data_IF_757019147528
#
_entry.id   IF_757019147528
#
_cell.length_a   1.000
_cell.length_b   1.000
_cell.length_c   1.000
_cell.angle_alpha   90.00
_cell.angle_beta   90.00
_cell.angle_gamma   90.00
#
_symmetry.space_group_name_H-M   'P 1'
#
loop_
_entity.id
_entity.type
_entity.pdbx_description
1 polymer ?
#
# COMPACT_ATOMS: atom_id res chain seq x y z
N UNK A 1 41.65 -11.90 -20.93
CA UNK A 1 41.25 -12.45 -19.35
C UNK A 1 40.52 -11.01 -19.92
N UNK A 2 39.21 -11.65 -20.00
CA UNK A 2 37.43 -10.59 -20.15
C UNK A 2 37.33 -10.82 -18.83
N UNK A 3 37.63 -9.60 -18.18
CA UNK A 3 36.91 -9.76 -16.74
C UNK A 3 35.48 -9.28 -17.34
N UNK A 4 34.72 -10.22 -16.30
CA UNK A 4 33.43 -9.39 -16.41
C UNK A 4 33.34 -8.28 -16.02
N UNK A 5 33.02 -7.54 -16.68
CA UNK A 5 32.17 -6.26 -16.84
C UNK A 5 31.05 -7.05 -15.92
N UNK A 6 30.66 -5.92 -14.71
CA UNK A 6 29.38 -5.85 -14.20
C UNK A 6 28.13 -5.48 -14.92
N UNK A 7 27.44 -6.28 -15.46
CA UNK A 7 26.33 -5.96 -16.08
C UNK A 7 25.37 -4.70 -15.10
N UNK A 8 25.54 -3.28 -15.24
CA UNK A 8 24.73 -2.33 -14.48
C UNK A 8 23.14 -2.65 -14.73
N UNK A 9 22.30 -3.29 -14.21
CA UNK A 9 20.40 -2.92 -14.69
C UNK A 9 20.09 -1.99 -13.91
N UNK A 10 19.19 -1.24 -14.70
CA UNK A 10 18.56 -0.22 -14.03
C UNK A 10 17.09 0.41 -15.20
N UNK A 11 16.89 0.88 -14.43
CA UNK A 11 15.59 1.40 -15.34
C UNK A 11 15.67 2.80 -15.97
N UNK A 12 15.01 3.72 -17.12
CA UNK A 12 14.94 4.31 -18.28
C UNK A 12 13.60 5.28 -17.80
N UNK A 13 13.54 6.51 -17.74
CA UNK A 13 12.45 7.68 -17.99
C UNK A 13 11.59 7.03 -19.00
N UNK A 14 10.27 6.81 -18.75
CA UNK A 14 9.57 6.70 -20.07
C UNK A 14 9.95 7.91 -20.97
N UNK A 15 10.20 9.23 -20.75
CA UNK A 15 10.35 10.54 -21.96
C UNK A 15 11.80 9.97 -22.05
N UNK A 16 12.80 9.54 -21.83
CA UNK A 16 13.82 9.49 -22.28
C UNK A 16 13.78 8.04 -23.10
N UNK A 17 13.27 7.06 -23.65
CA UNK A 17 13.24 6.33 -24.26
C UNK A 17 12.07 6.73 -25.29
N UNK A 18 10.85 7.26 -24.91
CA UNK A 18 9.99 7.61 -26.02
C UNK A 18 9.73 8.91 -27.02
N UNK A 19 10.72 9.76 -26.33
CA UNK A 19 11.61 11.09 -26.82
C UNK A 19 12.23 10.78 -27.51
N UNK A 20 13.41 10.75 -26.90
CA UNK A 20 14.97 11.24 -27.17
C UNK A 20 15.58 10.10 -27.75
N UNK A 21 15.58 8.81 -27.49
CA UNK A 21 16.47 7.56 -28.10
C UNK A 21 16.55 7.18 -28.98
N UNK A 22 15.27 7.25 -30.18
CA UNK A 22 15.27 7.30 -31.49
C UNK A 22 15.65 8.60 -31.60
N UNK A 23 15.99 9.67 -31.40
CA UNK A 23 16.20 10.99 -31.89
C UNK A 23 18.13 11.25 -32.05
N UNK A 24 18.23 10.13 -30.74
CA UNK A 24 20.11 10.20 -30.70
C UNK A 24 20.54 8.95 -31.40
N UNK A 25 19.46 8.62 -32.68
CA UNK A 25 20.39 7.19 -33.27
C UNK A 25 21.33 7.70 -34.24
N UNK A 26 22.77 7.25 -33.94
CA UNK A 26 23.55 7.67 -35.20
C UNK A 26 23.25 7.67 -37.15
N UNK A 27 22.44 6.09 -37.33
CA UNK A 27 21.49 5.58 -38.10
C UNK A 27 20.11 6.72 -38.00
N UNK A 28 20.09 7.29 -39.27
CA UNK A 28 18.40 7.95 -39.35
C UNK A 28 17.86 6.84 -40.31
N UNK A 29 18.54 6.09 -41.10
CA UNK A 29 16.80 5.02 -41.03
C UNK A 29 16.39 3.94 -40.04
N UNK A 30 17.25 3.62 -38.52
CA UNK A 30 16.85 2.96 -37.50
C UNK A 30 15.93 3.36 -36.67
N UNK A 31 15.59 5.18 -37.09
CA UNK A 31 14.95 6.01 -36.39
C UNK A 31 13.21 5.68 -36.27
N UNK A 32 13.19 5.39 -37.58
CA UNK A 32 11.37 5.32 -37.46
C UNK A 32 11.28 3.69 -37.18
N UNK A 33 11.63 2.67 -37.38
CA UNK A 33 11.48 1.40 -36.86
C UNK A 33 11.33 1.38 -35.31
N UNK A 34 12.50 2.57 -34.63
CA UNK A 34 12.32 2.21 -33.51
C UNK A 34 11.13 3.08 -32.57
N UNK A 35 11.23 4.66 -33.42
CA UNK A 35 9.40 4.83 -32.98
C UNK A 35 8.55 4.54 -33.01
N UNK A 36 8.49 3.93 -34.06
CA UNK A 36 7.04 2.55 -34.35
C UNK A 36 7.09 1.50 -33.57
N UNK A 37 8.11 1.32 -33.12
CA UNK A 37 7.80 -0.40 -32.14
C UNK A 37 7.48 0.55 -30.38
N UNK A 38 8.63 1.27 -30.26
CA UNK A 38 7.60 2.36 -28.97
C UNK A 38 6.15 2.33 -28.76
N UNK A 39 5.52 3.17 -30.39
CA UNK A 39 4.40 3.43 -29.96
C UNK A 39 3.54 3.10 -29.43
N UNK A 40 2.44 3.87 -28.76
CA UNK A 40 1.37 3.48 -27.65
C UNK A 40 1.23 2.44 -27.89
N UNK A 41 0.18 2.35 -29.10
CA UNK A 41 -0.99 1.60 -29.64
C UNK A 41 0.27 0.07 -30.17
N UNK A 42 1.61 0.13 -30.41
CA UNK A 42 2.49 -0.94 -30.86
C UNK A 42 2.73 -1.72 -29.13
N UNK A 43 3.23 -0.88 -28.37
CA UNK A 43 3.65 -1.55 -27.16
C UNK A 43 2.58 -2.38 -25.99
N UNK A 44 1.29 -2.02 -26.12
CA UNK A 44 0.17 -2.81 -25.30
C UNK A 44 -0.44 -4.15 -26.30
N UNK A 45 0.17 -3.81 -27.44
CA UNK A 45 -0.25 -5.25 -28.77
C UNK A 45 -0.14 -6.35 -28.39
N UNK A 46 -0.77 -7.53 -28.15
CA UNK A 46 -0.09 -8.90 -27.93
C UNK A 46 1.09 -9.17 -28.27
N UNK A 47 1.16 -8.85 -29.88
CA UNK A 47 2.72 -9.19 -30.45
C UNK A 47 3.41 -8.79 -30.39
N UNK A 48 3.46 -7.81 -29.62
CA UNK A 48 4.59 -6.83 -29.39
C UNK A 48 6.02 -7.38 -28.57
N UNK A 49 6.80 -7.37 -28.81
CA UNK A 49 8.08 -8.41 -28.34
C UNK A 49 7.95 -7.89 -26.87
N UNK A 50 7.69 -6.92 -26.31
CA UNK A 50 7.88 -6.64 -25.09
C UNK A 50 6.59 -7.26 -24.45
N UNK A 51 5.38 -7.92 -24.92
CA UNK A 51 4.30 -8.27 -23.84
C UNK A 51 4.81 -9.57 -23.47
N UNK A 52 4.03 -9.50 -22.12
CA UNK A 52 4.13 -10.25 -20.92
C UNK A 52 2.99 -11.71 -21.12
N UNK A 53 3.26 -13.16 -20.95
CA UNK A 53 2.06 -13.75 -21.07
C UNK A 53 0.90 -13.88 -19.82
N UNK A 54 -0.08 -13.62 -19.96
CA UNK A 54 -1.12 -13.63 -18.90
C UNK A 54 -1.47 -12.09 -18.74
N UNK A 55 -0.51 -11.09 -19.29
CA UNK A 55 -1.07 -9.77 -18.75
C UNK A 55 -1.49 -9.10 -20.35
N UNK A 56 -2.69 -8.36 -20.26
CA UNK A 56 -3.18 -7.54 -21.07
C UNK A 56 -2.92 -6.67 -20.91
N UNK A 57 -2.33 -5.84 -22.10
CA UNK A 57 -1.50 -4.62 -22.56
C UNK A 57 0.13 -4.49 -22.59
N UNK A 58 0.75 -3.72 -21.95
CA UNK A 58 1.78 -3.76 -21.52
C UNK A 58 2.44 -3.46 -20.18
N UNK A 59 3.36 -4.29 -19.64
CA UNK A 59 4.20 -3.62 -17.90
C UNK A 59 5.11 -3.09 -18.41
N UNK A 60 4.81 -1.88 -17.26
CA UNK A 60 6.02 -0.86 -17.38
C UNK A 60 6.00 -0.70 -15.50
N UNK A 61 7.01 0.41 -15.17
CA UNK A 61 7.41 0.55 -13.79
C UNK A 61 7.10 1.82 -13.53
N UNK A 62 6.82 1.68 -11.91
CA UNK A 62 6.34 3.22 -11.36
C UNK A 62 7.72 3.35 -10.22
N UNK A 63 8.46 4.01 -10.91
CA UNK A 63 9.65 4.82 -9.38
C UNK A 63 9.14 5.92 -9.06
N UNK A 64 9.32 5.88 -7.79
CA UNK A 64 9.43 6.91 -6.80
C UNK A 64 10.84 7.58 -6.24
N UNK A 65 11.31 8.94 -6.47
CA UNK A 65 12.26 9.02 -6.19
C UNK A 65 12.23 9.78 -4.66
N UNK A 66 13.49 9.91 -3.82
CA UNK A 66 13.44 10.67 -2.90
C UNK A 66 12.76 11.22 -2.20
N UNK A 67 12.19 12.37 -3.30
CA UNK A 67 11.48 13.52 -3.26
C UNK A 67 10.24 13.55 -2.96
N UNK A 68 9.73 12.03 -3.37
CA UNK A 68 8.29 11.62 -3.41
C UNK A 68 7.66 11.96 -4.97
N UNK A 69 8.75 12.02 -5.65
CA UNK A 69 7.87 12.39 -7.40
C UNK A 69 8.03 11.37 -8.13
N UNK A 70 6.65 10.71 -8.68
CA UNK A 70 6.82 9.22 -9.13
C UNK A 70 7.44 9.94 -10.86
N UNK A 71 7.43 8.53 -11.10
CA UNK A 71 7.91 8.58 -12.83
C UNK A 71 7.61 7.32 -13.23
N UNK A 72 7.40 6.82 -14.89
CA UNK A 72 6.89 5.99 -15.32
C UNK A 72 8.33 5.43 -16.43
N UNK A 73 8.46 4.24 -16.01
CA UNK A 73 9.56 4.00 -16.41
C UNK A 73 9.89 2.22 -17.37
N UNK A 74 10.93 2.43 -18.04
CA UNK A 74 11.13 1.21 -18.50
C UNK A 74 12.29 0.31 -17.92
N UNK A 75 12.84 -0.72 -17.88
CA UNK A 75 13.39 -1.53 -17.53
C UNK A 75 14.55 -1.55 -18.32
N UNK A 76 15.83 -1.91 -17.98
CA UNK A 76 16.82 -1.90 -19.03
C UNK A 76 16.96 -3.33 -19.69
N UNK A 77 16.55 -4.42 -18.65
CA UNK A 77 15.88 -5.28 -19.81
C UNK A 77 14.58 -5.58 -20.51
N UNK A 78 14.23 -4.43 -20.54
CA UNK A 78 12.84 -4.21 -21.65
C UNK A 78 13.84 -3.25 -22.83
N UNK A 79 14.91 -2.46 -22.45
CA UNK A 79 15.20 -1.62 -23.51
C UNK A 79 16.58 -2.63 -24.29
N UNK A 80 17.50 -3.00 -23.20
CA UNK A 80 18.24 -4.65 -24.25
C UNK A 80 17.41 -5.31 -24.87
N UNK A 81 16.10 -5.64 -24.77
CA UNK A 81 16.00 -6.50 -25.31
C UNK A 81 14.51 -5.97 -26.55
N UNK A 82 14.61 -4.93 -26.76
CA UNK A 82 14.09 -4.18 -27.94
C UNK A 82 15.11 -3.78 -28.97
N UNK A 83 16.16 -3.56 -28.38
CA UNK A 83 17.52 -3.79 -29.16
C UNK A 83 17.94 -4.76 -29.93
N UNK A 84 18.25 -5.85 -29.42
CA UNK A 84 17.88 -6.78 -29.90
C UNK A 84 17.16 -7.90 -31.28
N UNK A 85 16.12 -7.50 -30.87
CA UNK A 85 14.53 -7.58 -31.86
C UNK A 85 14.82 -6.71 -32.76
N UNK A 86 14.27 -6.12 -32.64
CA UNK A 86 14.75 -4.87 -33.89
C UNK A 86 15.74 -5.17 -34.88
N UNK A 87 16.90 -5.54 -34.35
CA UNK A 87 18.30 -5.97 -35.32
C UNK A 87 17.88 -7.27 -35.84
N UNK A 88 17.36 -8.04 -34.56
CA UNK A 88 17.19 -9.65 -35.36
C UNK A 88 16.22 -9.89 -36.54
N UNK A 89 14.80 -8.97 -36.07
CA UNK A 89 13.97 -8.76 -37.31
C UNK A 89 14.07 -8.16 -38.40
N UNK A 90 15.49 -7.45 -38.87
CA UNK A 90 16.15 -6.86 -39.55
C UNK A 90 15.01 -5.32 -40.02
N UNK A 91 14.55 -5.18 -39.16
CA UNK A 91 13.93 -3.87 -38.80
C UNK A 91 15.11 -2.71 -38.64
N UNK A 92 16.36 -3.09 -38.20
CA UNK A 92 17.40 -2.11 -37.99
C UNK A 92 18.41 -2.75 -38.80
N UNK A 93 19.24 -1.93 -39.20
CA UNK A 93 20.68 -2.35 -39.51
C UNK A 93 21.99 -2.69 -39.07
N UNK A 94 22.01 -1.79 -37.36
CA UNK A 94 22.77 -2.71 -36.44
C UNK A 94 21.62 -2.87 -35.63
N UNK A 95 22.47 -3.51 -34.14
CA UNK A 95 22.13 -3.16 -32.97
C UNK A 95 21.87 -1.86 -32.35
N UNK A 96 20.42 -1.61 -32.17
CA UNK A 96 20.39 -0.11 -31.64
C UNK A 96 21.40 -0.04 -30.21
N UNK A 97 21.96 1.23 -30.55
CA UNK A 97 22.88 1.46 -29.34
C UNK A 97 22.02 1.63 -27.89
N UNK A 98 22.30 1.37 -26.51
CA UNK A 98 21.98 2.08 -25.94
C UNK A 98 21.65 3.67 -25.58
N UNK A 99 20.43 3.76 -25.00
CA UNK A 99 20.53 5.25 -24.75
C UNK A 99 21.92 5.87 -23.58
N UNK A 100 21.52 6.79 -23.78
CA UNK A 100 23.45 7.44 -23.42
C UNK A 100 23.36 7.18 -21.76
N UNK A 101 24.43 6.91 -21.11
CA UNK A 101 24.82 6.68 -20.04
C UNK A 101 23.95 7.41 -18.45
N UNK A 102 23.78 8.21 -18.72
CA UNK A 102 23.08 9.48 -17.79
C UNK A 102 21.26 9.55 -17.66
N UNK A 103 21.01 8.83 -18.38
CA UNK A 103 19.46 8.52 -18.25
C UNK A 103 19.57 7.27 -17.48
N UNK A 104 20.24 6.35 -17.12
CA UNK A 104 20.41 4.79 -16.60
C UNK A 104 19.90 5.43 -15.09
N UNK A 105 18.72 5.20 -14.69
CA UNK A 105 18.36 4.98 -13.17
C UNK A 105 18.83 3.49 -12.31
N UNK A 106 19.44 3.82 -11.62
CA UNK A 106 19.48 2.51 -10.58
C UNK A 106 18.96 2.59 -9.46
N UNK A 107 19.13 1.20 -8.36
CA UNK A 107 18.61 1.38 -7.11
C UNK A 107 18.72 2.89 -6.03
N UNK A 108 20.08 3.34 -6.38
CA UNK A 108 20.43 4.10 -5.70
C UNK A 108 20.09 5.40 -5.74
N UNK A 109 18.97 5.54 -7.19
CA UNK A 109 18.42 7.15 -7.28
C UNK A 109 16.74 6.28 -6.84
N UNK A 110 16.28 5.57 -7.14
CA UNK A 110 14.53 5.13 -6.64
C UNK A 110 14.81 4.98 -5.37
N UNK A 111 14.00 5.44 -4.47
CA UNK A 111 13.08 5.06 -3.16
C UNK A 111 12.35 3.45 -3.31
N UNK A 112 11.66 3.50 -4.21
CA UNK A 112 10.51 2.50 -4.66
C UNK A 112 10.37 2.34 -5.75
N UNK A 113 10.13 1.04 -6.59
CA UNK A 113 9.69 0.86 -7.83
C UNK A 113 8.91 -0.61 -7.98
N UNK A 114 7.84 -0.23 -8.05
CA UNK A 114 6.71 -1.21 -8.16
C UNK A 114 6.21 -1.54 -10.17
N UNK A 115 5.82 -2.91 -10.60
CA UNK A 115 5.30 -3.35 -11.71
C UNK A 115 4.22 -2.33 -12.18
N UNK A 116 3.57 -1.77 -13.20
CA UNK A 116 2.04 -1.41 -13.48
C UNK A 116 1.93 -1.61 -14.89
N UNK A 117 0.78 -2.08 -15.30
CA UNK A 117 0.26 -2.57 -16.50
C UNK A 117 -0.81 -1.56 -17.07
N UNK A 118 -0.70 -1.50 -18.18
CA UNK A 118 -1.32 -0.54 -19.15
C UNK A 118 -2.62 -0.85 -20.18
N UNK A 119 -3.48 -1.75 -20.19
CA UNK A 119 -4.34 -2.74 -21.26
C UNK A 119 -4.32 -1.79 -22.21
N UNK A 120 -4.21 -0.46 -22.79
CA UNK A 120 -4.36 -0.09 -24.16
C UNK A 120 -3.19 1.55 -24.09
N UNK A 121 -2.92 1.42 -25.63
CA UNK A 121 -2.29 2.80 -25.76
C UNK A 121 -3.20 4.18 -25.32
N UNK A 122 -4.31 4.26 -24.84
CA UNK A 122 -4.87 5.73 -24.44
C UNK A 122 -4.53 5.63 -23.34
N UNK A 123 -4.57 4.53 -22.19
CA UNK A 123 -4.29 4.58 -20.83
C UNK A 123 -2.56 4.81 -20.78
N UNK A 124 -2.02 4.24 -21.67
CA UNK A 124 -0.47 4.51 -21.06
C UNK A 124 -0.20 5.67 -21.49
N UNK A 125 -0.99 6.23 -22.85
CA UNK A 125 -0.40 8.01 -23.06
C UNK A 125 -1.30 8.76 -21.98
N UNK A 126 -2.25 8.37 -21.57
CA UNK A 126 -2.81 9.52 -19.99
C UNK A 126 -2.02 9.29 -18.81
N UNK A 127 -1.18 8.11 -18.91
CA UNK A 127 -0.86 8.17 -17.94
C UNK A 127 0.55 8.72 -17.38
N UNK A 128 0.85 9.29 -18.20
CA UNK A 128 2.43 10.44 -18.18
C UNK A 128 2.08 11.85 -17.38
N UNK A 129 0.50 11.87 -18.26
CA UNK A 129 -0.16 13.79 -17.82
C UNK A 129 -0.77 13.67 -16.29
N UNK A 130 -0.96 12.09 -15.56
CA UNK A 130 -2.07 11.65 -14.64
C UNK A 130 -0.60 12.23 -13.55
N UNK A 131 0.60 11.12 -13.81
CA UNK A 131 1.65 11.29 -13.05
C UNK A 131 2.16 12.64 -12.39
N UNK A 132 2.47 13.26 -13.69
CA UNK A 132 2.81 14.92 -13.99
C UNK A 132 1.48 15.96 -12.56
N UNK A 133 0.78 15.66 -12.99
CA UNK A 133 -0.55 16.34 -12.64
C UNK A 133 -0.41 15.65 -10.70
N UNK A 134 -0.12 14.75 -10.14
CA UNK A 134 0.48 14.10 -9.07
C UNK A 134 1.16 14.51 -8.56
N UNK A 135 2.48 14.40 -9.10
CA UNK A 135 3.95 15.13 -9.07
C UNK A 135 3.67 16.46 -8.36
N UNK A 136 2.83 17.67 -9.08
CA UNK A 136 2.34 19.05 -8.46
C UNK A 136 1.66 19.24 -7.81
N UNK A 137 0.64 17.98 -7.57
CA UNK A 137 -0.17 17.89 -6.34
C UNK A 137 0.69 18.00 -5.00
N UNK A 138 1.89 17.14 -5.16
CA UNK A 138 2.65 16.50 -3.96
C UNK A 138 3.75 17.92 -3.61
N UNK A 139 3.82 18.78 -4.74
CA UNK A 139 4.76 19.56 -4.06
C UNK A 139 4.44 20.42 -2.64
N UNK A 140 5.33 20.62 -2.13
CA UNK A 140 4.51 21.03 -0.58
C UNK A 140 3.86 20.66 0.04
N UNK A 141 3.52 19.24 -0.31
CA UNK A 141 2.46 18.15 0.31
C UNK A 141 3.41 18.43 1.97
N UNK A 142 2.49 17.96 2.83
CA UNK A 142 2.78 17.48 4.55
C UNK A 142 4.35 16.25 3.96
N UNK A 143 5.21 16.54 4.96
CA UNK A 143 6.11 15.19 4.93
C UNK A 143 5.25 13.81 5.29
N UNK A 144 4.86 13.82 6.11
CA UNK A 144 3.92 12.78 6.43
C UNK A 144 3.49 11.46 5.46
N UNK A 145 2.79 12.77 4.50
CA UNK A 145 1.94 12.29 3.50
C UNK A 145 3.17 11.32 2.73
N UNK A 146 4.39 12.20 1.94
CA UNK A 146 5.13 11.59 1.17
C UNK A 146 5.62 10.14 1.67
N UNK A 147 6.13 9.93 3.49
CA UNK A 147 6.61 9.00 4.34
C UNK A 147 5.48 7.70 4.14
N UNK A 148 3.90 8.17 4.30
CA UNK A 148 3.28 7.08 4.09
C UNK A 148 2.51 6.54 2.50
N UNK A 149 2.95 7.47 1.61
CA UNK A 149 3.37 7.18 0.05
C UNK A 149 4.44 5.99 0.21
N UNK A 150 5.79 6.37 0.63
CA UNK A 150 6.76 4.98 0.58
C UNK A 150 6.70 3.77 1.27
N UNK A 151 6.16 4.08 2.05
CA UNK A 151 5.57 2.94 3.31
C UNK A 151 4.63 1.75 2.21
N UNK A 152 3.56 2.36 1.57
CA UNK A 152 2.32 1.97 1.19
C UNK A 152 3.02 1.56 -0.32
N UNK A 153 3.72 1.67 -0.78
CA UNK A 153 4.59 1.35 -1.77
C UNK A 153 5.89 0.31 -1.63
N UNK A 154 6.20 0.45 -0.62
CA UNK A 154 7.37 -0.66 0.26
C UNK A 154 6.66 -1.69 0.24
N UNK A 155 5.44 -1.70 1.10
CA UNK A 155 4.49 -2.63 2.04
C UNK A 155 4.10 -3.45 0.31
N UNK A 156 3.64 -2.91 -0.90
CA UNK A 156 3.34 -3.45 -1.89
C UNK A 156 4.69 -4.31 -2.67
N UNK A 157 5.71 -3.35 -3.02
CA UNK A 157 6.85 -4.46 -3.30
C UNK A 157 7.28 -5.54 -2.36
N UNK A 158 6.92 -5.65 -1.39
CA UNK A 158 7.11 -6.56 -0.19
C UNK A 158 6.17 -7.98 -0.07
N UNK A 159 5.08 -7.07 -0.69
CA UNK A 159 4.04 -8.24 -0.56
C UNK A 159 3.91 -8.96 -1.73
N UNK A 160 4.21 -8.44 -2.89
CA UNK A 160 4.09 -8.79 -4.20
C UNK A 160 5.54 -10.35 -4.08
N UNK A 161 6.80 -9.96 -3.62
CA UNK A 161 7.48 -10.79 -3.74
C UNK A 161 7.65 -12.39 -2.76
N UNK A 162 6.06 -12.76 -2.67
CA UNK A 162 5.33 -13.81 -1.27
C UNK A 162 6.71 -13.99 -1.00
N UNK A 163 7.26 -13.44 0.00
CA UNK A 163 8.35 -13.62 0.97
C UNK A 163 8.45 -13.15 2.53
N UNK A 164 8.40 -14.54 3.53
CA UNK A 164 8.35 -13.67 4.91
C UNK A 164 7.36 -13.71 5.51
N UNK A 165 7.25 -13.55 7.15
CA UNK A 165 5.46 -14.20 7.19
C UNK A 165 4.96 -12.91 7.41
N UNK A 166 3.68 -12.33 7.76
CA UNK A 166 2.82 -11.13 8.18
C UNK A 166 1.50 -11.51 8.71
N UNK A 167 2.15 -10.97 10.00
CA UNK A 167 1.06 -11.60 11.15
C UNK A 167 0.41 -10.37 11.92
N UNK A 168 -0.93 -10.20 11.67
CA UNK A 168 -1.36 -9.20 12.02
C UNK A 168 -2.24 -9.71 13.40
N UNK A 169 -2.05 -8.76 14.40
CA UNK A 169 -2.26 -8.74 16.00
C UNK A 169 -3.06 -7.42 16.14
N UNK A 170 -4.06 -8.26 17.41
CA UNK A 170 -4.94 -7.51 18.52
C UNK A 170 -5.04 -8.09 19.69
N UNK A 171 -5.19 -6.91 20.47
CA UNK A 171 -5.06 -7.05 21.77
C UNK A 171 -6.63 -6.35 22.37
N UNK A 172 -7.24 -7.19 23.17
CA UNK A 172 -8.30 -6.79 23.83
C UNK A 172 -7.90 -6.18 25.44
N UNK A 173 -8.60 -5.51 26.02
CA UNK A 173 -8.43 -5.24 27.55
C UNK A 173 -9.73 -4.81 27.82
N UNK A 174 -9.75 -4.51 29.52
CA UNK A 174 -11.04 -4.23 30.18
C UNK A 174 -10.96 -2.70 30.14
N UNK A 175 -12.11 -2.00 29.89
CA UNK A 175 -12.15 -0.81 29.37
C UNK A 175 -12.13 -0.12 30.82
N UNK A 176 -12.10 -0.84 31.77
CA UNK A 176 -12.26 0.54 32.87
C UNK A 176 -10.43 0.19 33.90
N UNK A 177 -9.97 -0.50 33.12
CA UNK A 177 -8.58 -0.62 33.18
C UNK A 177 -7.60 -1.76 32.51
N UNK A 178 -6.48 -0.85 31.55
CA UNK A 178 -6.31 -1.36 30.65
C UNK A 178 -5.20 -2.17 30.67
N UNK A 179 -4.93 -2.08 31.93
CA UNK A 179 -3.64 -3.32 32.42
C UNK A 179 -4.24 -4.95 32.37
N UNK A 180 -5.51 -5.08 32.58
CA UNK A 180 -6.35 -6.28 32.35
C UNK A 180 -6.51 -7.05 30.86
N UNK A 181 -5.72 -7.37 30.26
CA UNK A 181 -5.74 -7.98 29.02
C UNK A 181 -6.58 -8.99 29.27
N UNK A 182 -7.66 -9.17 28.37
CA UNK A 182 -8.95 -10.03 28.11
C UNK A 182 -8.72 -11.31 27.04
N UNK A 183 -7.83 -10.47 26.12
CA UNK A 183 -8.09 -11.18 24.77
C UNK A 183 -6.46 -11.12 24.28
N UNK A 184 -6.30 -11.98 22.86
CA UNK A 184 -5.67 -12.17 22.02
C UNK A 184 -6.08 -12.57 20.73
N UNK A 185 -5.35 -12.08 19.49
CA UNK A 185 -6.19 -12.59 18.26
C UNK A 185 -4.94 -12.68 17.39
N UNK A 186 -4.47 -13.37 16.72
CA UNK A 186 -3.81 -13.47 15.25
C UNK A 186 -4.84 -13.59 14.02
N UNK A 187 -3.70 -13.29 13.03
CA UNK A 187 -4.18 -14.09 11.53
C UNK A 187 -2.87 -14.08 10.72
N UNK A 188 -2.09 -14.85 10.16
CA UNK A 188 -1.26 -14.26 9.57
C UNK A 188 -1.19 -15.07 8.21
N UNK A 189 -0.08 -15.12 7.36
CA UNK A 189 0.57 -15.57 5.79
C UNK A 189 1.61 -15.50 5.46
N UNK A 190 1.77 -16.95 4.84
CA UNK A 190 3.37 -17.04 4.58
C UNK A 190 3.31 -17.34 3.40
N UNK A 191 4.31 -18.17 2.58
CA UNK A 191 4.72 -18.61 1.70
C UNK A 191 5.35 -20.04 1.82
N UNK A 192 5.06 -20.71 0.99
CA UNK A 192 5.64 -22.41 1.11
C UNK A 192 5.17 -22.65 -0.56
N UNK A 193 6.72 -22.87 -0.79
CA UNK A 193 6.59 -23.31 -2.61
C UNK A 193 6.09 -22.39 -3.76
N UNK A 194 5.50 -21.17 -3.45
CA UNK A 194 4.59 -20.04 -3.91
C UNK A 194 3.15 -20.08 -3.48
N UNK A 195 2.73 -21.38 -2.89
CA UNK A 195 1.54 -21.09 -2.05
C UNK A 195 1.35 -20.41 -1.15
N UNK A 196 0.33 -19.56 -0.84
CA UNK A 196 -0.01 -18.95 0.84
C UNK A 196 0.03 -19.88 1.55
N UNK A 197 0.49 -20.00 2.92
CA UNK A 197 -0.08 -20.71 4.03
C UNK A 197 -0.56 -19.70 5.15
N UNK A 198 -1.88 -19.83 5.75
CA UNK A 198 -2.43 -18.98 6.23
C UNK A 198 -2.37 -19.79 7.71
N UNK A 199 -2.76 -19.24 8.94
CA UNK A 199 -2.64 -19.31 10.27
C UNK A 199 -3.94 -18.14 11.11
N UNK A 200 -4.63 -18.51 12.02
CA UNK A 200 -5.16 -17.70 12.58
C UNK A 200 -5.76 -18.31 13.94
N UNK A 201 -6.10 -17.33 14.77
CA UNK A 201 -6.59 -17.84 16.01
C UNK A 201 -7.26 -16.91 17.55
N UNK A 202 -7.65 -17.10 18.55
CA UNK A 202 -7.88 -16.42 18.99
C UNK A 202 -7.95 -16.94 20.47
N UNK A 203 -7.04 -16.30 21.80
CA UNK A 203 -7.29 -16.69 23.31
C UNK A 203 -8.02 -15.66 23.79
N UNK A 204 -8.59 -16.05 25.09
CA UNK A 204 -9.63 -15.94 25.79
C UNK A 204 -8.43 -15.88 27.44
N UNK A 205 -8.17 -15.03 28.01
CA UNK A 205 -7.79 -14.91 29.48
C UNK A 205 -8.77 -15.65 30.35
N UNK A 206 -8.87 -16.69 30.80
CA UNK A 206 -9.94 -17.45 31.91
C UNK A 206 -10.22 -16.44 33.01
N UNK A 207 -8.90 -16.06 33.69
CA UNK A 207 -9.07 -15.18 34.95
C UNK A 207 -10.12 -13.92 34.52
N UNK A 208 -10.03 -13.28 33.09
CA UNK A 208 -10.27 -11.60 33.43
C UNK A 208 -12.16 -12.01 32.43
N UNK A 209 -12.54 -13.08 32.68
CA UNK A 209 -13.67 -13.47 32.17
C UNK A 209 -14.67 -13.02 32.78
N UNK A 210 -14.62 -12.38 33.60
CA UNK A 210 -15.36 -11.71 34.80
C UNK A 210 -15.66 -10.24 34.36
N UNK A 211 -14.94 -9.63 33.35
CA UNK A 211 -14.64 -8.46 33.41
C UNK A 211 -15.15 -8.17 31.67
N UNK A 212 -15.92 -7.83 31.31
CA UNK A 212 -16.64 -7.01 30.00
C UNK A 212 -16.58 -5.95 29.85
N UNK A 213 -16.29 -5.45 28.43
CA UNK A 213 -16.73 -4.36 28.08
C UNK A 213 -18.24 -4.30 27.63
N UNK A 214 -18.87 -3.12 28.27
CA UNK A 214 -20.44 -2.90 27.42
C UNK A 214 -20.25 -1.49 27.35
N UNK A 215 -19.58 -0.40 28.32
CA UNK A 215 -19.72 0.69 28.39
C UNK A 215 -19.83 1.69 27.16
N UNK A 216 -18.28 1.44 26.28
CA UNK A 216 -17.84 2.13 25.11
C UNK A 216 -17.60 1.08 23.61
N UNK A 217 -17.70 0.14 24.25
CA UNK A 217 -17.77 -1.29 23.02
C UNK A 217 -18.52 -2.36 23.30
N UNK A 218 -18.99 -2.69 22.52
CA UNK A 218 -19.72 -4.26 22.64
C UNK A 218 -18.74 -5.20 23.01
N UNK A 219 -19.52 -6.38 23.84
CA UNK A 219 -18.77 -7.74 24.28
C UNK A 219 -18.88 -8.12 23.29
N UNK A 220 -17.65 -8.69 22.02
CA UNK A 220 -17.94 -9.59 21.17
C UNK A 220 -16.35 -10.80 21.38
N UNK A 221 -16.49 -10.98 22.76
CA UNK A 221 -15.36 -11.89 23.17
C UNK A 221 -15.81 -12.90 22.41
N UNK A 222 -16.67 -14.06 22.54
CA UNK A 222 -17.25 -15.13 22.45
C UNK A 222 -17.73 -15.50 20.56
N UNK A 223 -17.55 -14.32 20.20
CA UNK A 223 -18.11 -13.79 18.73
C UNK A 223 -16.75 -14.57 17.30
N UNK A 224 -16.20 -14.86 18.02
CA UNK A 224 -14.84 -15.48 16.84
C UNK A 224 -15.42 -16.27 15.73
N UNK A 225 -14.82 -15.38 14.45
CA UNK A 225 -15.79 -16.17 13.19
C UNK A 225 -14.68 -16.82 12.60
N UNK A 226 -13.46 -17.80 12.78
CA UNK A 226 -13.01 -17.87 11.85
C UNK A 226 -12.46 -19.50 12.68
N UNK A 227 -12.68 -20.00 13.72
CA UNK A 227 -12.17 -20.99 14.48
C UNK A 227 -13.49 -21.17 15.44
N UNK A 228 -12.66 -21.82 16.46
CA UNK A 228 -12.88 -21.82 18.01
C UNK A 228 -12.32 -20.92 18.91
N UNK A 229 -12.59 -20.31 19.97
CA UNK A 229 -11.57 -19.50 21.10
C UNK A 229 -11.34 -20.49 21.85
N UNK A 230 -9.86 -20.05 22.08
CA UNK A 230 -9.06 -20.84 23.42
C UNK A 230 -9.39 -20.30 24.83
N UNK A 231 -9.74 -20.92 25.69
CA UNK A 231 -9.49 -20.17 27.05
C UNK A 231 -8.49 -20.97 27.83
N UNK A 232 -7.64 -20.02 27.74
CA UNK A 232 -6.46 -20.32 28.77
C UNK A 232 -6.51 -19.68 30.10
N UNK A 233 -5.34 -20.06 30.87
CA UNK A 233 -5.08 -19.39 31.84
C UNK A 233 -4.08 -18.80 31.32
N UNK A 234 -3.83 -17.50 32.58
CA UNK A 234 -2.69 -15.64 31.73
C UNK A 234 -1.16 -16.18 32.35
N UNK A 235 -0.75 -17.68 32.53
CA UNK A 235 0.57 -17.96 31.96
C UNK A 235 0.31 -18.48 30.70
N UNK A 236 -0.56 -19.57 30.46
CA UNK A 236 -0.64 -20.38 29.33
C UNK A 236 -0.62 -18.92 27.99
N UNK A 237 -1.80 -18.07 28.30
CA UNK A 237 -1.80 -16.99 27.49
C UNK A 237 -0.67 -15.87 26.72
N UNK A 238 0.60 -16.18 27.95
CA UNK A 238 2.02 -15.17 28.20
C UNK A 238 2.91 -16.52 27.27
N UNK A 239 2.39 -17.34 27.67
CA UNK A 239 3.30 -18.64 27.03
C UNK A 239 3.40 -18.37 25.33
N UNK A 240 2.03 -19.10 24.99
CA UNK A 240 1.68 -19.10 23.68
C UNK A 240 2.11 -17.62 22.37
N UNK A 241 1.54 -16.08 23.06
CA UNK A 241 2.39 -15.20 22.43
C UNK A 241 3.68 -15.44 22.24
N UNK A 242 4.37 -15.72 23.34
CA UNK A 242 6.01 -15.94 23.09
C UNK A 242 6.61 -16.97 22.19
N UNK A 243 5.64 -18.36 22.32
CA UNK A 243 5.59 -18.85 21.25
C UNK A 243 5.46 -19.19 19.70
N UNK A 244 4.66 -18.63 19.35
CA UNK A 244 4.02 -17.74 18.88
C UNK A 244 4.97 -16.88 18.00
N UNK A 245 5.27 -15.72 18.41
CA UNK A 245 6.40 -15.22 17.51
C UNK A 245 7.80 -15.53 17.64
N UNK A 246 7.69 -16.19 18.26
CA UNK A 246 9.56 -16.88 18.17
C UNK A 246 9.20 -18.20 17.31
N UNK A 247 8.79 -18.90 17.08
CA UNK A 247 8.23 -19.78 15.97
C UNK A 247 8.55 -19.25 14.81
N UNK A 248 7.64 -17.83 14.58
CA UNK A 248 7.66 -17.11 12.85
C UNK A 248 9.26 -16.97 12.46
N UNK A 249 10.10 -16.61 13.54
CA UNK A 249 11.12 -15.73 13.12
C UNK A 249 12.25 -16.79 12.40
N UNK A 250 11.63 -18.26 12.76
CA UNK A 250 12.10 -19.45 11.90
C UNK A 250 12.17 -19.49 10.46
N UNK A 251 11.26 -18.94 9.82
CA UNK A 251 10.69 -18.88 8.21
C UNK A 251 10.72 -17.58 7.70
N UNK A 252 11.90 -16.91 8.41
CA UNK A 252 12.28 -15.53 7.36
C UNK A 252 11.95 -14.31 8.13
N UNK A 253 12.02 -12.88 7.50
CA UNK A 253 11.47 -11.59 7.73
C UNK A 253 10.25 -11.55 8.39
N UNK A 254 9.86 -11.25 9.64
CA UNK A 254 8.51 -11.09 9.93
C UNK A 254 7.98 -9.77 10.04
N UNK A 255 6.84 -9.51 9.31
CA UNK A 255 6.06 -8.10 9.52
C UNK A 255 4.93 -8.41 10.55
N UNK A 256 5.18 -7.92 11.53
CA UNK A 256 3.98 -7.86 12.30
C UNK A 256 3.08 -6.44 11.96
N UNK A 257 1.58 -7.05 11.68
CA UNK A 257 1.07 -5.89 11.22
C UNK A 257 -0.44 -5.19 12.31
N UNK A 258 -0.56 -4.46 12.34
CA UNK A 258 -1.28 -3.96 13.25
C UNK A 258 -2.20 -2.46 12.63
N UNK A 259 -3.29 -2.12 13.95
CA UNK A 259 -4.44 -1.17 13.09
C UNK A 259 -4.12 -0.27 14.22
N UNK A 260 -3.21 0.52 14.25
CA UNK A 260 -2.62 1.59 15.23
C UNK A 260 -1.68 0.92 16.87
N UNK A 261 -0.62 0.63 15.77
CA UNK A 261 -0.02 -0.52 16.59
C UNK A 261 1.02 -0.04 18.19
N UNK A 262 0.26 0.97 18.85
CA UNK A 262 1.19 2.27 19.91
C UNK A 262 0.67 1.31 21.15
N UNK A 263 -0.48 0.68 21.17
CA UNK A 263 -1.16 -0.12 22.38
C UNK A 263 -0.13 -1.43 22.38
N UNK A 264 -0.71 -2.17 21.37
CA UNK A 264 -0.32 -3.69 21.10
C UNK A 264 1.42 -3.55 21.26
N UNK A 265 1.91 -3.01 20.81
CA UNK A 265 3.59 -3.21 21.21
C UNK A 265 3.48 -2.77 22.30
N UNK A 266 2.76 -2.39 23.51
CA UNK A 266 3.39 -1.78 24.48
C UNK A 266 3.07 -3.21 25.39
N UNK A 267 2.05 -3.55 24.93
CA UNK A 267 1.20 -4.79 25.47
C UNK A 267 2.15 -6.37 25.59
N UNK A 268 2.80 -6.47 24.36
CA UNK A 268 3.79 -7.72 23.63
C UNK A 268 5.11 -7.31 25.12
N UNK A 269 5.55 -5.96 24.99
CA UNK A 269 6.51 -5.84 25.78
C UNK A 269 6.52 -6.04 27.66
N UNK A 270 4.95 -5.67 27.34
CA UNK A 270 4.72 -5.72 29.25
C UNK A 270 4.43 -7.48 29.37
N UNK A 271 3.92 -8.08 28.38
CA UNK A 271 4.50 -9.82 28.13
C UNK A 271 5.07 -10.64 28.13
N UNK A 272 6.70 -9.65 27.81
CA UNK A 272 8.30 -9.81 27.70
C UNK A 272 8.16 -10.39 26.65
N UNK A 273 7.72 -10.49 25.14
CA UNK A 273 7.96 -11.15 24.15
C UNK A 273 9.36 -10.50 23.98
N UNK A 274 10.16 -11.06 22.84
CA UNK A 274 11.17 -11.08 22.53
C UNK A 274 11.32 -10.17 21.35
N UNK A 275 10.96 -8.38 21.20
CA UNK A 275 11.13 -7.86 20.48
C UNK A 275 12.08 -7.51 19.71
N UNK A 276 13.55 -7.82 20.17
CA UNK A 276 14.82 -8.10 19.28
C UNK A 276 15.21 -7.84 18.07
N UNK A 277 15.75 -6.08 17.47
CA UNK A 277 15.55 -6.37 16.42
C UNK A 277 14.35 -6.10 15.90
N UNK A 278 13.03 -4.83 16.25
CA UNK A 278 12.09 -4.76 15.87
C UNK A 278 12.57 -2.87 15.70
N UNK A 279 11.86 -3.02 13.85
CA UNK A 279 12.09 -1.67 13.09
C UNK A 279 10.58 -1.19 12.87
N UNK A 280 10.92 0.21 12.58
CA UNK A 280 9.58 0.82 12.31
C UNK A 280 9.44 1.19 10.86
N UNK A 281 10.87 1.32 10.65
CA UNK A 281 11.66 1.53 9.25
C UNK A 281 11.55 0.44 8.55
N UNK A 282 10.64 0.41 7.37
CA UNK A 282 11.27 -1.21 6.03
C UNK A 282 12.44 -0.74 5.42
N UNK A 283 13.56 -1.55 5.23
CA UNK A 283 14.56 -1.39 4.71
C UNK A 283 13.90 -1.33 2.88
N UNK A 284 15.15 -0.55 2.12
CA UNK A 284 15.38 -0.68 0.68
C UNK A 284 14.33 -2.08 -0.17
N UNK A 285 15.45 -2.92 0.50
CA UNK A 285 15.57 -4.49 -0.26
C UNK A 285 14.43 -4.85 0.74
N UNK A 286 13.87 -6.47 0.30
CA UNK A 286 13.08 -7.37 1.78
C UNK A 286 14.34 -8.17 2.36
N UNK A 287 14.45 -8.12 3.48
CA UNK A 287 15.59 -8.20 4.46
C UNK A 287 15.13 -10.02 4.43
N UNK A 288 15.82 -10.75 4.81
CA UNK A 288 16.32 -11.74 5.30
C UNK A 288 15.94 -12.23 6.20
N UNK A 289 16.36 -11.71 7.20
CA UNK A 289 15.73 -12.07 8.52
C UNK A 289 15.07 -10.13 9.61
N UNK A 290 14.17 -10.46 10.17
CA UNK A 290 14.18 -9.46 11.17
C UNK A 290 12.63 -9.11 11.94
N UNK A 291 12.12 -8.21 12.28
CA UNK A 291 10.88 -8.33 12.87
C UNK A 291 10.38 -6.59 12.62
N UNK A 292 9.94 -6.60 11.47
CA UNK A 292 8.99 -4.89 10.84
C UNK A 292 7.92 -4.83 11.62
N UNK A 293 7.79 -3.50 11.87
CA UNK A 293 6.17 -3.22 12.14
C UNK A 293 5.09 -2.71 11.00
N UNK A 294 4.19 -3.16 10.86
CA UNK A 294 3.48 -2.18 9.55
C UNK A 294 2.23 -2.20 10.19
N UNK A 295 1.75 -0.50 10.09
CA UNK A 295 0.22 -0.20 10.57
C UNK A 295 -0.52 0.20 8.92
N UNK A 296 -1.63 -0.40 9.46
CA UNK A 296 -2.80 0.24 8.25
C UNK A 296 -3.14 0.96 8.69
N UNK A 297 -3.28 1.82 9.90
CA UNK A 297 -3.80 3.09 9.91
C UNK A 297 -2.77 4.34 9.09
N UNK A 298 -1.69 3.74 8.86
CA UNK A 298 -0.94 4.49 7.93
C UNK A 298 -0.93 4.10 6.43
N UNK A 299 -1.13 3.06 6.07
CA UNK A 299 -1.35 2.65 4.45
C UNK A 299 -2.81 3.51 4.03
N UNK A 300 -3.93 2.95 4.92
CA UNK A 300 -5.18 4.02 4.80
C UNK A 300 -4.71 5.22 4.48
N UNK A 301 -3.84 5.77 5.44
CA UNK A 301 -3.76 7.02 5.54
C UNK A 301 -2.96 7.65 4.59
N UNK A 302 -1.61 6.59 3.57
CA UNK A 302 -1.73 6.88 2.39
C UNK A 302 -2.54 7.19 1.38
N UNK A 303 -3.17 6.16 0.91
CA UNK A 303 -4.38 6.45 0.51
C UNK A 303 -5.29 7.75 0.56
N UNK A 304 -5.91 7.77 1.99
CA UNK A 304 -6.65 9.41 1.62
C UNK A 304 -5.84 10.33 1.53
N UNK A 305 -4.61 10.34 1.48
CA UNK A 305 -3.74 11.73 1.49
C UNK A 305 -3.49 12.43 2.58
N UNK A 306 -3.73 12.12 3.83
CA UNK A 306 -3.88 12.66 5.03
C UNK A 306 -2.62 12.32 5.88
N UNK A 307 -2.09 13.90 5.95
CA UNK A 307 -0.96 14.35 6.72
C UNK A 307 -0.77 14.55 7.90
N UNK A 308 -1.98 14.77 9.12
CA UNK A 308 -2.25 14.83 10.21
C UNK A 308 -3.11 14.62 10.48
N UNK A 309 -3.86 14.62 12.04
CA UNK A 309 -4.99 14.15 12.19
C UNK A 309 -5.55 12.89 12.69
N UNK A 310 -6.62 12.71 13.08
CA UNK A 310 -7.08 10.92 13.65
C UNK A 310 -6.66 9.71 13.07
N UNK A 311 -6.39 8.98 13.43
CA UNK A 311 -6.27 7.53 13.06
C UNK A 311 -7.73 7.10 12.77
N UNK A 312 -8.36 6.79 11.31
CA UNK A 312 -9.43 6.10 11.25
C UNK A 312 -9.46 4.80 11.98
N UNK A 313 -10.94 4.29 12.65
CA UNK A 313 -10.51 3.00 13.33
C UNK A 313 -10.61 1.58 12.19
N UNK A 314 -10.88 0.64 12.34
CA UNK A 314 -10.29 -0.59 11.58
C UNK A 314 -11.70 -0.65 11.30
N UNK A 315 -13.12 -0.24 11.83
CA UNK A 315 -14.53 -0.33 10.96
C UNK A 315 -14.34 0.90 9.94
N UNK A 316 -13.85 1.68 10.08
CA UNK A 316 -13.99 2.85 8.65
C UNK A 316 -12.69 2.67 7.82
N UNK A 317 -11.74 2.05 8.61
CA UNK A 317 -10.64 1.56 7.08
C UNK A 317 -11.60 0.48 6.28
N UNK A 318 -12.05 -0.71 7.33
CA UNK A 318 -12.69 -1.78 6.33
C UNK A 318 -13.77 -1.29 5.50
N UNK A 319 -14.63 -0.34 6.22
CA UNK A 319 -15.71 0.32 5.45
C UNK A 319 -15.00 1.56 3.74
N UNK A 320 -14.25 1.92 4.24
CA UNK A 320 -13.60 2.64 3.24
C UNK A 320 -12.98 1.77 1.83
N UNK A 321 -12.37 0.16 2.49
CA UNK A 321 -12.22 -0.64 2.02
C UNK A 321 -13.00 -1.52 1.04
N UNK A 322 -13.95 -0.98 0.96
CA UNK A 322 -15.19 -2.37 0.95
C UNK A 322 -15.19 -3.68 1.29
N UNK A 323 -14.44 -3.83 2.64
CA UNK A 323 -14.44 -5.05 3.46
C UNK A 323 -15.63 -5.04 4.35
N UNK A 324 -16.89 -5.86 4.15
CA UNK A 324 -17.97 -6.22 5.49
C UNK A 324 -17.36 -6.93 6.89
N UNK A 325 -17.08 -6.13 7.93
CA UNK A 325 -17.06 -6.79 9.11
C UNK A 325 -17.76 -7.21 9.82
N UNK A 326 -17.68 -8.07 10.91
CA UNK A 326 -18.79 -8.75 11.73
C UNK A 326 -17.70 -8.88 13.06
N UNK A 327 -18.42 -8.52 14.03
CA UNK A 327 -18.53 -8.62 14.97
C UNK A 327 -16.49 -7.92 15.47
N UNK A 328 -16.02 -6.58 15.47
CA UNK A 328 -15.59 -6.14 15.84
C UNK A 328 -15.17 -5.96 17.28
N UNK A 329 -14.45 -5.77 17.69
CA UNK A 329 -13.91 -6.04 19.26
C UNK A 329 -13.64 -7.18 19.97
N UNK A 330 -13.18 -7.85 19.08
CA UNK A 330 -13.33 -9.21 19.02
C UNK A 330 -11.65 -9.80 18.71
N UNK A 331 -10.65 -9.74 19.38
CA UNK A 331 -9.10 -9.61 18.78
C UNK A 331 -8.80 -10.26 17.78
N UNK A 332 -9.27 -11.93 17.71
CA UNK A 332 -8.98 -12.48 16.78
C UNK A 332 -9.75 -12.00 15.11
N UNK A 333 -10.90 -11.68 15.40
CA UNK A 333 -11.81 -10.89 14.21
C UNK A 333 -10.90 -9.53 13.79
N UNK A 334 -10.73 -8.83 14.61
CA UNK A 334 -9.83 -7.63 14.51
C UNK A 334 -8.37 -7.95 13.89
N UNK A 335 -7.77 -8.75 14.17
CA UNK A 335 -6.53 -9.22 13.87
C UNK A 335 -6.62 -9.96 12.16
N UNK A 336 -7.97 -10.44 12.08
CA UNK A 336 -8.10 -10.88 10.98
C UNK A 336 -8.48 -9.78 10.01
N UNK A 337 -9.56 -8.46 10.29
CA UNK A 337 -10.15 -7.83 9.47
C UNK A 337 -8.55 -6.77 9.38
N UNK A 338 -7.22 -6.46 10.14
CA UNK A 338 -6.43 -5.67 10.26
C UNK A 338 -5.38 -6.65 8.74
N UNK A 339 -5.42 -7.77 8.77
CA UNK A 339 -4.76 -8.57 7.99
C UNK A 339 -5.28 -8.41 6.29
N UNK A 340 -6.76 -8.52 6.23
CA UNK A 340 -7.40 -8.21 5.49
C UNK A 340 -7.35 -7.31 4.41
N UNK A 341 -7.23 -6.15 5.48
CA UNK A 341 -7.09 -4.53 4.96
C UNK A 341 -5.78 -4.26 4.48
N UNK A 342 -4.77 -4.77 5.17
CA UNK A 342 -3.55 -5.16 4.15
C UNK A 342 -2.97 -5.65 3.18
N UNK A 343 -3.58 -7.09 3.15
CA UNK A 343 -3.63 -7.62 2.11
C UNK A 343 -4.50 -6.70 0.99
N UNK A 344 -5.97 -6.27 0.94
CA UNK A 344 -6.56 -5.70 0.02
C UNK A 344 -5.83 -3.95 -0.45
N UNK A 345 -5.14 -3.24 0.67
CA UNK A 345 -4.29 -2.29 0.16
C UNK A 345 -3.15 -2.81 -0.71
N UNK A 346 -2.31 -4.02 -0.35
CA UNK A 346 -0.79 -4.68 -1.02
C UNK A 346 -0.87 -5.10 -2.25
N UNK A 347 -2.33 -5.77 -2.48
CA UNK A 347 -2.59 -6.42 -3.62
C UNK A 347 -2.95 -5.60 -5.45
N UNK A 348 -3.37 -4.19 -4.73
CA UNK A 348 -3.85 -3.18 -5.45
C UNK A 348 -2.79 -2.80 -6.21
N UNK A 349 -3.20 -1.37 -6.93
CA UNK A 349 -2.11 -0.77 -8.10
C UNK A 349 -1.39 0.46 -7.13
N UNK A 350 -0.49 0.90 -7.74
CA UNK A 350 0.09 2.17 -7.22
C UNK A 350 -0.71 2.74 -6.01
N UNK A 351 -0.59 3.54 -4.91
CA UNK A 351 -1.24 4.51 -4.34
C UNK A 351 -2.35 5.55 -5.07
N UNK A 352 -1.65 6.26 -5.89
CA UNK A 352 -2.54 7.08 -6.57
C UNK A 352 -3.32 6.68 -7.85
N UNK A 353 -3.32 5.58 -7.88
CA UNK A 353 -4.13 4.78 -8.88
C UNK A 353 -5.58 4.18 -7.97
N UNK A 354 -4.95 3.32 -6.93
CA UNK A 354 -5.83 2.86 -5.93
C UNK A 354 -6.80 3.99 -5.69
N UNK A 355 -6.21 5.12 -5.16
CA UNK A 355 -6.81 6.34 -4.62
C UNK A 355 -7.89 6.66 -5.45
N UNK A 356 -7.74 7.03 -6.87
CA UNK A 356 -8.73 7.34 -8.10
C UNK A 356 -9.53 6.45 -8.31
N UNK A 357 -9.23 5.10 -8.17
CA UNK A 357 -10.29 4.08 -8.56
C UNK A 357 -11.07 4.07 -7.28
N UNK A 358 -10.91 4.71 -6.26
CA UNK A 358 -11.63 4.51 -5.00
C UNK A 358 -12.58 5.29 -4.99
N UNK A 359 -11.77 6.37 -5.17
CA UNK A 359 -12.37 7.89 -4.55
C UNK A 359 -12.42 9.18 -5.81
N UNK A 360 -13.01 9.07 -7.32
CA UNK A 360 -12.98 9.45 -8.44
C UNK A 360 -13.68 10.57 -8.22
N UNK A 361 -12.35 12.07 -8.80
CA UNK A 361 -12.63 13.17 -8.98
C UNK A 361 -12.51 13.59 -7.47
N UNK A 362 -12.31 13.17 -6.14
CA UNK A 362 -12.54 13.76 -4.56
C UNK A 362 -10.95 14.05 -4.16
N UNK A 363 -10.60 14.53 -4.93
CA UNK A 363 -9.07 15.22 -4.73
C UNK A 363 -8.95 16.78 -5.88
N UNK A 364 -9.86 17.31 -4.92
CA UNK A 364 -9.79 18.80 -5.61
C UNK A 364 -8.35 19.99 -5.39
N UNK A 365 -8.32 19.76 -4.15
CA UNK A 365 -7.26 20.80 -3.76
C UNK A 365 -5.71 19.86 -3.32
N UNK A 366 -5.39 18.91 -4.40
CA UNK A 366 -4.04 18.22 -3.79
C UNK A 366 -3.96 16.16 -4.40
N UNK A 367 -3.98 16.17 -3.13
CA UNK A 367 -3.87 14.67 -2.76
C UNK A 367 -4.69 14.09 -1.65
N UNK A 368 -4.71 15.14 -0.94
CA UNK A 368 -5.89 14.68 0.15
C UNK A 368 -7.39 14.35 -0.19
N UNK A 369 -8.09 12.84 0.13
CA UNK A 369 -9.14 12.88 -0.59
C UNK A 369 -10.50 13.21 0.64
N UNK A 370 -11.37 14.20 -0.58
CA UNK A 370 -12.30 14.86 0.41
C UNK A 370 -13.60 13.83 0.88
N UNK A 371 -13.49 12.80 1.82
CA UNK A 371 -14.82 11.94 1.72
C UNK A 371 -16.03 12.39 2.05
N UNK A 372 -17.13 12.32 1.51
CA UNK A 372 -18.50 12.43 1.54
C UNK A 372 -19.14 11.90 3.29
N UNK A 373 -19.97 12.97 3.51
CA UNK A 373 -20.48 11.91 5.25
C UNK A 373 -21.11 10.85 5.14
N UNK A 374 -21.47 9.97 4.28
CA UNK A 374 -22.15 8.45 4.04
C UNK A 374 -20.99 7.48 3.93
N UNK A 375 -19.89 8.29 3.86
CA UNK A 375 -18.20 7.39 3.40
C UNK A 375 -17.77 6.97 4.78
N UNK A 376 -18.33 8.09 5.76
CA UNK A 376 -17.50 8.62 7.10
C UNK A 376 -17.96 7.78 8.08
N UNK A 377 -19.30 7.73 8.17
CA UNK A 377 -20.80 7.23 8.63
C UNK A 377 -21.71 6.37 8.32
N UNK A 378 -21.68 5.15 8.51
CA UNK A 378 -22.20 4.07 7.87
C UNK A 378 -23.72 4.40 8.70
N UNK A 379 -24.08 5.08 9.47
CA UNK A 379 -25.28 5.33 10.59
C UNK A 379 -25.74 6.57 9.66
N UNK A 380 -25.03 6.86 8.68
CA UNK A 380 -25.57 8.22 8.04
C UNK A 380 -27.02 8.04 6.91
N UNK A 381 -28.25 8.26 7.82
CA UNK A 381 -29.23 8.05 7.25
C UNK A 381 -29.47 8.86 6.16
N UNK A 382 -29.86 7.70 5.08
CA UNK A 382 -30.21 8.62 3.90
C UNK A 382 -31.90 9.16 3.52
N UNK A 383 -32.75 9.57 4.29
CA UNK A 383 -33.77 10.40 4.70
C UNK A 383 -33.43 11.76 4.08
N UNK A 384 -32.75 12.32 3.88
CA UNK A 384 -32.41 13.64 3.89
C UNK A 384 -32.30 13.99 2.29
N UNK A 385 -32.56 12.97 1.49
CA UNK A 385 -32.75 13.20 0.33
C UNK A 385 -34.08 13.05 -0.38
N UNK A 386 -34.64 12.16 0.28
CA UNK A 386 -36.32 12.36 -0.50
C UNK A 386 -37.69 13.35 -0.42
N UNK A 387 -37.03 14.13 0.23
CA UNK A 387 -38.11 15.33 -0.32
C UNK A 387 -37.53 16.37 -0.66
N UNK A 388 -38.23 16.18 -2.29
CA UNK A 388 -37.79 18.13 -2.89
C UNK A 388 -38.34 18.98 -2.07
N UNK A 389 -37.59 19.75 -2.43
CA UNK A 389 -37.18 21.20 -1.41
C UNK A 389 -38.46 22.27 -2.04
N UNK A 390 -39.79 22.50 -0.74
CA UNK A 390 -40.89 23.18 -1.62
C UNK A 390 -40.95 24.34 -2.33
N UNK A 391 -41.62 24.30 -4.11
CA UNK A 391 -41.15 25.32 -4.81
C UNK A 391 -41.09 26.17 -4.31
N UNK A 392 -39.79 27.06 -4.29
CA UNK A 392 -39.56 28.45 -3.98
C UNK A 392 -38.16 28.43 -3.33
N UNK A 393 -37.85 27.52 -2.51
CA UNK A 393 -36.38 27.42 -1.56
C UNK A 393 -35.26 28.44 -2.19
N UNK A 394 -34.86 29.52 -1.82
CA UNK A 394 -33.46 30.34 -2.02
C UNK A 394 -32.95 29.83 -1.07
N UNK A 395 -31.47 28.89 -0.82
CA UNK A 395 -30.70 29.00 0.45
C UNK A 395 -30.37 30.12 0.49
N UNK A 396 -30.24 30.67 1.80
CA UNK A 396 -29.48 31.69 2.30
C UNK A 396 -27.97 31.34 2.71
N UNK A 397 -27.26 32.07 2.44
CA UNK A 397 -25.63 32.35 2.27
C UNK A 397 -25.56 32.22 3.72
N UNK A 398 -24.66 31.27 4.43
CA UNK A 398 -24.49 31.38 6.16
C UNK A 398 -23.59 32.61 5.98
N UNK A 399 -23.77 33.24 7.02
CA UNK A 399 -22.86 34.17 7.45
C UNK A 399 -21.93 33.61 8.55
N UNK A 400 -20.69 33.97 7.96
CA UNK A 400 -19.22 33.53 8.83
C UNK A 400 -19.45 34.31 10.56
N UNK A 401 -19.42 33.41 11.37
CA UNK A 401 -19.10 34.38 12.30
C UNK A 401 -18.07 34.88 12.90
N UNK A 402 -18.57 36.50 13.22
CA UNK A 402 -17.81 37.54 13.48
C UNK A 402 -17.00 36.89 14.83
N UNK A 403 -15.74 36.68 14.93
CA UNK A 403 -14.67 36.92 16.02
C UNK A 403 -14.57 38.29 16.44
N UNK A 404 -15.19 38.12 17.53
CA UNK A 404 -14.83 39.12 18.85
C UNK A 404 -13.43 39.46 19.20
N UNK A 405 -12.76 40.15 18.83
CA UNK A 405 -11.16 40.64 19.71
C UNK A 405 -11.42 41.24 20.93
N UNK A 406 -10.59 40.75 21.81
CA UNK A 406 -10.87 41.03 22.98
C UNK A 406 -9.90 42.43 23.51
N UNK A 407 -10.84 43.31 24.01
CA UNK A 407 -10.64 44.27 24.65
C UNK A 407 -9.32 44.30 25.61
N UNK A 408 -8.17 45.06 25.32
CA UNK A 408 -6.77 45.63 26.11
C UNK A 408 -7.22 46.80 26.96
N UNK A 409 -6.81 46.93 28.36
CA UNK A 409 -7.04 47.45 29.27
C UNK A 409 -7.46 49.24 28.59
#
# INVERSE_FOLDING_TARGET
MSGDVPVVTGYYRYTDIWFEWHQALPDVEDRAPVKSALSHDALVHPDHPLHVEGIKGVQMYMGTFPTGEARLLFSSAQVDYLRYWLHAMKLTKNVVPLPYSDCLLTESNLKTISPIVYPDGGSLRQAIKVIEKNNKRLKGSNPLVTHRRHLFERVRTFWTEKRGIWCALDFEAWERDHTVLTEFGWSLVSWKDGIPVEDRGHLIVEEARKYTNSQYVPDYRYNYTHGESEIVKKAVFKERIHDLIKSLAEYGPIFLVFHDNSQDIKDLNKLGVDLTGLSYILPDNIPDTGIFVIDTSDLIGALLGEGAGDKRSLDKTCSLLQIRTEYLHNAGNDAHYTLLSMKNMADGDPVDIQREKRWPNQTPAGVKVELQPWQEDSDYSDEEGVIPPPLGYKPQPVQDPVIAKPEIA
#
